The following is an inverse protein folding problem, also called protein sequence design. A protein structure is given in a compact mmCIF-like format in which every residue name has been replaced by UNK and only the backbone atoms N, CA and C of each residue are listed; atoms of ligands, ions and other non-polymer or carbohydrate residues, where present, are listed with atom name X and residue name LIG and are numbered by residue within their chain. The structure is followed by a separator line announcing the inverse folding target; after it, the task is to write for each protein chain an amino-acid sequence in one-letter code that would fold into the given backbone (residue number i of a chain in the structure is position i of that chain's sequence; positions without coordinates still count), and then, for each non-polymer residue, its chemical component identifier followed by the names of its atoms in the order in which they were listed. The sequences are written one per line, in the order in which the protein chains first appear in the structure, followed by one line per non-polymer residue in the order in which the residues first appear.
data_IF_388219032547
#
_entry.id   IF_388219032547
#
_cell.length_a   1.000
_cell.length_b   1.000
_cell.length_c   1.000
_cell.angle_alpha   90.00
_cell.angle_beta   90.00
_cell.angle_gamma   90.00
#
_symmetry.space_group_name_H-M   'P 1'
#
loop_
_entity.id
_entity.type
_entity.pdbx_description
1 polymer ?
#
# COMPACT_ATOMS: atom_id res chain seq x y z
N UNK A 1 13.93 -29.43 -4.67
CA UNK A 1 13.63 -28.42 -3.63
C UNK A 1 14.13 -27.42 -4.29
N UNK A 2 13.31 -26.27 -5.15
CA UNK A 2 14.10 -25.17 -5.64
C UNK A 2 14.14 -23.73 -4.50
N UNK A 3 15.76 -23.65 -4.85
CA UNK A 3 15.97 -23.00 -3.92
C UNK A 3 15.88 -21.48 -3.78
N UNK A 4 15.06 -20.89 -4.35
CA UNK A 4 14.38 -19.78 -4.52
C UNK A 4 13.42 -19.48 -5.12
N UNK A 5 12.30 -18.71 -4.79
CA UNK A 5 11.49 -18.39 -5.24
C UNK A 5 11.65 -16.72 -6.40
N UNK A 6 11.73 -17.33 -7.85
CA UNK A 6 12.67 -16.39 -8.55
C UNK A 6 11.96 -15.39 -8.50
N UNK A 7 12.22 -14.20 -8.06
CA UNK A 7 10.92 -12.81 -8.02
C UNK A 7 11.85 -12.10 -9.16
N UNK A 8 12.56 -12.21 -10.19
CA UNK A 8 13.52 -11.56 -11.06
C UNK A 8 12.28 -10.33 -12.77
N UNK A 9 11.12 -10.79 -12.28
CA UNK A 9 10.16 -11.00 -13.45
C UNK A 9 8.88 -10.34 -12.53
N UNK A 10 8.22 -8.60 -12.77
CA UNK A 10 7.43 -7.94 -12.01
C UNK A 10 6.29 -7.81 -13.06
N UNK A 11 6.60 -7.41 -14.25
CA UNK A 11 6.30 -6.81 -15.88
C UNK A 11 5.98 -5.66 -16.11
N UNK A 12 6.62 -4.59 -15.06
CA UNK A 12 6.65 -3.40 -14.81
C UNK A 12 7.33 -2.99 -16.15
N UNK A 13 6.71 -1.74 -16.60
CA UNK A 13 7.65 -1.43 -17.60
C UNK A 13 9.18 -0.94 -17.44
N UNK A 14 9.76 -0.56 -16.82
CA UNK A 14 10.85 -0.10 -15.98
C UNK A 14 11.96 -1.32 -15.77
N UNK A 15 11.53 -2.37 -15.83
CA UNK A 15 12.34 -3.60 -16.01
C UNK A 15 12.80 -4.39 -17.23
N UNK A 16 12.61 -3.46 -18.29
CA UNK A 16 13.48 -3.65 -19.49
C UNK A 16 15.01 -3.57 -18.90
N UNK A 17 15.91 -4.42 -18.24
CA UNK A 17 16.73 -4.56 -18.05
C UNK A 17 17.50 -5.51 -16.87
N UNK A 18 17.99 -6.67 -17.03
CA UNK A 18 18.32 -7.93 -15.88
C UNK A 18 18.94 -7.12 -15.23
N UNK A 19 18.38 -6.76 -14.32
CA UNK A 19 19.22 -6.92 -12.45
C UNK A 19 18.34 -7.79 -11.61
N UNK A 20 18.61 -8.55 -11.20
CA UNK A 20 18.03 -9.50 -9.63
C UNK A 20 17.65 -8.07 -8.80
N UNK A 21 16.58 -8.37 -8.90
CA UNK A 21 15.58 -7.73 -7.70
C UNK A 21 15.72 -8.05 -6.50
N UNK A 22 15.99 -8.71 -6.37
CA UNK A 22 16.13 -9.53 -4.95
C UNK A 22 16.85 -8.43 -4.08
N UNK A 23 16.68 -7.67 -2.93
CA UNK A 23 17.22 -7.25 -2.06
C UNK A 23 17.86 -8.07 -0.85
N UNK A 24 16.70 -8.73 -0.78
CA UNK A 24 17.17 -9.57 0.45
C UNK A 24 16.45 -10.53 0.63
N UNK A 25 17.28 -11.94 1.47
CA UNK A 25 16.29 -13.01 1.59
C UNK A 25 16.51 -12.92 3.19
N UNK A 26 15.09 -12.88 3.62
CA UNK A 26 14.44 -13.17 5.02
C UNK A 26 14.74 -14.22 5.36
N UNK A 27 15.36 -13.87 7.10
CA UNK A 27 15.68 -15.06 7.53
C UNK A 27 14.64 -15.68 8.77
N UNK A 28 14.65 -16.84 9.47
CA UNK A 28 13.35 -17.58 9.93
C UNK A 28 12.85 -16.82 10.77
N UNK A 29 12.18 -16.29 11.33
CA UNK A 29 11.37 -15.03 12.80
C UNK A 29 11.98 -13.88 12.74
N UNK A 30 12.37 -13.26 11.28
CA UNK A 30 12.90 -11.91 11.07
C UNK A 30 11.46 -11.03 10.76
N UNK A 31 11.85 -9.36 11.32
CA UNK A 31 10.36 -8.78 10.97
C UNK A 31 10.55 -8.36 9.74
N UNK A 32 9.67 -7.98 8.96
CA UNK A 32 9.85 -7.77 7.58
C UNK A 32 8.83 -6.25 7.24
N UNK A 33 8.17 -5.77 7.88
CA UNK A 33 7.32 -4.55 7.79
C UNK A 33 5.79 -5.57 8.20
N UNK A 34 4.87 -4.25 8.26
CA UNK A 34 3.76 -4.16 8.23
C UNK A 34 3.29 -4.08 6.75
N UNK A 35 2.23 -4.89 6.60
CA UNK A 35 1.58 -5.07 5.59
C UNK A 35 0.67 -3.73 4.78
N UNK A 36 0.92 -3.45 3.81
CA UNK A 36 0.08 -2.23 3.68
C UNK A 36 -0.81 -2.35 2.79
N UNK A 37 -1.37 -3.79 2.67
CA UNK A 37 -2.64 -4.05 1.79
C UNK A 37 -2.63 -4.22 -0.15
N UNK A 38 -1.59 -3.89 0.03
CA UNK A 38 -1.37 -3.88 -1.82
C UNK A 38 -1.09 -5.29 -1.91
N UNK A 39 -1.08 -6.00 -2.85
CA UNK A 39 -0.55 -7.25 -3.63
C UNK A 39 -0.65 -6.86 -5.35
N UNK A 40 0.20 -8.22 -5.23
CA UNK A 40 0.63 -8.53 -6.91
C UNK A 40 0.93 -9.58 -6.95
N UNK A 41 0.13 -10.18 -8.57
CA UNK A 41 0.40 -11.47 -8.71
C UNK A 41 1.44 -11.69 -9.96
N UNK A 42 2.45 -12.53 -10.19
CA UNK A 42 3.30 -12.76 -10.99
C UNK A 42 3.13 -13.44 -11.93
N UNK A 43 1.87 -14.18 -12.50
CA UNK A 43 1.12 -14.85 -13.52
C UNK A 43 2.61 -15.66 -14.12
N UNK A 44 3.52 -15.21 -14.45
CA UNK A 44 4.91 -15.92 -15.13
C UNK A 44 5.40 -16.90 -14.36
N UNK A 45 5.82 -16.51 -12.87
CA UNK A 45 6.11 -17.37 -11.74
C UNK A 45 5.36 -18.40 -10.62
N UNK A 46 4.22 -17.92 -11.00
CA UNK A 46 3.20 -18.17 -9.87
C UNK A 46 3.65 -18.13 -8.59
N UNK A 47 3.75 -16.80 -8.08
CA UNK A 47 3.96 -15.84 -7.10
C UNK A 47 3.44 -14.73 -6.86
N UNK A 48 2.47 -14.99 -5.72
CA UNK A 48 1.87 -13.80 -5.28
C UNK A 48 3.06 -13.07 -4.25
N UNK A 49 3.01 -11.66 -4.17
CA UNK A 49 3.37 -10.33 -3.73
C UNK A 49 2.80 -9.78 -2.59
N UNK A 50 3.32 -9.03 -1.46
CA UNK A 50 2.50 -8.23 -0.97
C UNK A 50 3.84 -7.15 -0.64
N UNK A 51 3.10 -6.10 -0.41
CA UNK A 51 3.91 -4.67 -0.37
C UNK A 51 3.51 -4.73 1.09
N UNK A 52 5.05 -4.24 2.00
CA UNK A 52 5.13 -4.27 3.39
C UNK A 52 5.63 -3.08 3.81
N UNK A 53 5.55 -2.02 4.86
CA UNK A 53 6.64 -1.16 4.70
C UNK A 53 6.88 -1.12 6.30
N UNK A 54 7.53 -0.53 6.76
CA UNK A 54 8.12 -0.14 7.66
C UNK A 54 8.92 1.78 7.65
N UNK A 55 8.89 2.35 9.19
CA UNK A 55 9.30 3.87 9.19
C UNK A 55 10.81 3.54 10.78
N UNK A 56 12.11 3.90 10.14
CA UNK A 56 12.37 3.05 11.40
C UNK A 56 12.77 5.04 12.13
N UNK A 57 12.35 4.36 13.56
CA UNK A 57 12.78 5.68 14.40
C UNK A 57 13.54 6.67 14.07
N UNK A 58 13.33 7.52 15.38
CA UNK A 58 14.68 9.02 14.73
C UNK A 58 15.60 8.66 16.05
N UNK A 59 15.27 7.78 17.17
CA UNK A 59 15.61 8.11 18.35
C UNK A 59 15.47 6.39 18.95
N UNK A 60 16.64 6.04 20.14
CA UNK A 60 16.14 4.64 20.60
C UNK A 60 16.78 3.45 19.42
N UNK A 61 17.65 4.08 18.64
CA UNK A 61 17.82 2.73 17.72
C UNK A 61 19.09 2.16 17.89
N UNK A 62 18.73 0.51 17.35
CA UNK A 62 20.15 -0.26 17.28
C UNK A 62 20.88 0.31 16.41
N UNK A 63 22.26 0.18 16.81
CA UNK A 63 23.25 0.56 15.69
C UNK A 63 23.19 0.32 14.26
N UNK A 64 22.51 -0.96 14.28
CA UNK A 64 22.14 -1.29 12.88
C UNK A 64 21.34 -0.58 11.68
N UNK A 65 20.56 0.47 12.58
CA UNK A 65 19.59 0.95 11.86
C UNK A 65 20.19 2.34 11.82
N UNK A 66 20.80 3.08 12.86
CA UNK A 66 20.74 4.51 12.75
C UNK A 66 21.46 5.45 11.57
N UNK A 67 22.21 4.35 10.62
CA UNK A 67 22.33 4.74 8.98
C UNK A 67 20.73 5.19 8.37
N UNK A 68 20.08 4.54 8.35
CA UNK A 68 18.41 4.73 8.56
C UNK A 68 17.50 5.07 9.04
N UNK A 69 18.16 6.00 10.17
CA UNK A 69 17.42 6.68 11.17
C UNK A 69 15.75 8.16 10.72
N UNK A 70 14.90 7.81 10.95
CA UNK A 70 13.86 8.56 10.08
C UNK A 70 13.88 8.18 8.88
N UNK A 71 14.06 7.28 8.41
CA UNK A 71 13.61 6.53 6.50
C UNK A 71 12.78 5.81 6.51
N UNK A 72 12.27 5.76 5.44
CA UNK A 72 10.95 4.82 5.40
C UNK A 72 11.37 3.27 4.19
N UNK A 73 11.00 2.45 4.09
CA UNK A 73 11.17 1.36 4.04
C UNK A 73 10.14 0.42 3.36
N UNK A 74 10.30 0.58 2.07
CA UNK A 74 8.76 -0.20 1.30
C UNK A 74 9.69 -0.95 0.44
N UNK A 75 8.81 -2.17 0.43
CA UNK A 75 9.39 -3.65 0.63
C UNK A 75 8.34 -4.25 -0.51
N UNK A 76 8.40 -5.50 -1.08
CA UNK A 76 7.48 -6.55 -2.04
C UNK A 76 8.40 -7.65 -1.91
N UNK A 77 7.17 -8.46 -1.09
CA UNK A 77 8.06 -10.10 -0.57
C UNK A 77 6.82 -10.98 -1.27
N UNK A 78 7.39 -12.27 -1.24
CA UNK A 78 6.65 -12.98 -1.99
C UNK A 78 5.78 -13.67 -0.58
N UNK A 79 4.61 -13.96 -0.91
CA UNK A 79 3.25 -13.88 0.39
C UNK A 79 3.03 -15.73 0.04
N UNK A 80 4.41 -16.38 0.14
CA UNK A 80 3.87 -18.06 0.23
C UNK A 80 3.56 -18.09 1.71
N UNK A 81 2.25 -18.87 1.77
CA UNK A 81 2.22 -19.42 3.21
C UNK A 81 2.91 -20.16 3.41
N UNK A 82 3.90 -20.95 2.87
CA UNK A 82 5.02 -21.49 3.39
C UNK A 82 6.15 -20.88 4.10
N UNK A 83 6.06 -19.41 4.04
CA UNK A 83 7.28 -18.43 4.17
C UNK A 83 6.77 -17.73 4.97
N UNK A 84 5.77 -16.94 5.15
CA UNK A 84 5.34 -15.90 5.62
C UNK A 84 4.02 -16.18 6.53
N UNK A 85 4.60 -15.83 8.15
CA UNK A 85 3.23 -15.34 9.02
C UNK A 85 2.97 -14.57 9.43
N UNK A 86 1.70 -14.06 9.41
CA UNK A 86 0.86 -12.92 9.77
C UNK A 86 0.71 -12.98 11.03
N UNK A 87 0.59 -12.01 11.63
CA UNK A 87 0.27 -11.24 13.03
C UNK A 87 -0.55 -10.04 13.04
N UNK A 88 -1.99 -10.23 14.17
CA UNK A 88 -2.50 -9.31 14.58
C UNK A 88 -2.29 -8.26 15.62
N UNK A 89 -0.97 -8.79 16.44
CA UNK A 89 -0.96 -7.75 17.61
C UNK A 89 0.68 -8.42 17.78
N UNK A 90 1.18 -7.37 18.13
CA UNK A 90 2.87 -7.69 18.30
C UNK A 90 3.17 -8.46 19.46
N UNK A 91 2.44 -8.59 20.63
CA UNK A 91 2.44 -10.02 21.40
C UNK A 91 2.34 -11.19 20.96
N UNK A 92 1.76 -11.55 20.17
CA UNK A 92 1.92 -12.71 19.59
C UNK A 92 2.63 -12.98 18.69
N UNK A 93 3.06 -12.26 18.03
CA UNK A 93 4.90 -12.22 17.09
C UNK A 93 5.84 -12.72 18.26
N UNK A 94 6.22 -12.00 19.07
CA UNK A 94 7.28 -12.12 20.03
C UNK A 94 6.93 -13.29 20.72
N UNK A 95 5.66 -13.52 21.16
CA UNK A 95 5.25 -15.06 21.88
C UNK A 95 6.17 -16.40 20.98
N UNK A 96 5.42 -16.10 19.65
CA UNK A 96 6.22 -17.24 18.63
C UNK A 96 7.64 -17.17 18.18
N UNK A 97 7.77 -15.50 17.84
CA UNK A 97 9.35 -15.58 17.40
C UNK A 97 9.92 -14.52 18.13
N UNK A 98 10.57 -14.91 19.94
CA UNK A 98 11.39 -14.19 20.77
C UNK A 98 12.25 -13.34 20.18
N UNK A 99 13.07 -13.65 19.21
CA UNK A 99 13.55 -12.61 18.46
C UNK A 99 13.51 -11.23 17.68
N UNK A 100 12.23 -11.40 17.56
CA UNK A 100 11.42 -10.10 17.37
C UNK A 100 10.95 -9.19 18.20
N UNK A 101 11.59 -9.49 19.59
CA UNK A 101 11.18 -8.75 20.97
C UNK A 101 11.30 -7.36 20.87
N UNK A 102 10.91 -5.82 20.76
CA UNK A 102 10.89 -4.53 20.96
C UNK A 102 11.07 -3.92 19.29
N UNK A 103 10.98 -4.80 18.35
CA UNK A 103 11.54 -4.66 17.17
C UNK A 103 10.71 -3.51 16.79
N UNK A 104 9.06 -3.47 17.18
CA UNK A 104 8.07 -2.40 16.86
C UNK A 104 8.33 -1.21 17.48
N UNK A 105 9.31 -1.42 18.34
CA UNK A 105 9.58 0.20 19.28
C UNK A 105 10.56 0.84 18.01
N UNK A 106 11.25 0.37 17.57
CA UNK A 106 12.19 1.75 16.37
C UNK A 106 11.60 0.70 14.53
N UNK A 107 10.97 0.13 14.68
CA UNK A 107 9.83 -0.50 13.45
C UNK A 107 9.20 0.22 13.32
N UNK A 108 8.69 1.14 13.14
CA UNK A 108 7.44 1.80 13.27
C UNK A 108 6.23 1.51 12.12
N UNK A 109 4.92 1.26 12.31
CA UNK A 109 4.40 1.13 11.28
C UNK A 109 3.71 2.53 10.74
N UNK A 110 4.10 2.72 9.81
CA UNK A 110 3.69 3.70 8.92
C UNK A 110 2.63 4.51 8.50
N UNK A 111 2.30 5.53 9.15
CA UNK A 111 1.15 6.13 9.35
C UNK A 111 1.00 6.48 7.44
N UNK A 112 -0.33 6.22 6.85
CA UNK A 112 -0.69 6.43 6.33
C UNK A 112 0.01 5.92 4.75
N UNK A 113 0.80 4.37 5.22
CA UNK A 113 1.31 3.91 4.07
C UNK A 113 0.50 2.94 3.34
N UNK A 114 0.28 3.12 2.08
CA UNK A 114 -0.99 2.46 1.56
C UNK A 114 -1.74 4.02 0.99
N UNK A 115 -2.62 4.08 -0.13
CA UNK A 115 -3.44 4.82 -1.06
C UNK A 115 -4.07 5.92 -0.25
N UNK A 116 -4.05 5.33 1.09
CA UNK A 116 -4.26 6.89 1.67
C UNK A 116 -3.30 8.00 2.45
N UNK A 117 -1.88 7.52 1.75
CA UNK A 117 -0.39 8.85 2.46
C UNK A 117 -0.36 9.39 1.29
N UNK A 118 -0.44 9.49 0.38
CA UNK A 118 -0.05 9.56 -1.28
C UNK A 118 -0.19 11.41 -0.59
N UNK A 119 0.64 12.55 -0.76
CA UNK A 119 0.48 13.59 -0.56
C UNK A 119 -0.71 14.06 -2.40
N UNK A 120 -1.53 15.15 -1.94
CA UNK A 120 -2.45 15.05 -3.63
C UNK A 120 -3.37 13.84 -3.61
N UNK A 121 -3.93 13.21 -3.11
CA UNK A 121 -4.31 11.89 -3.41
C UNK A 121 -6.01 12.18 -2.66
N UNK A 122 -6.18 13.30 -1.84
CA UNK A 122 -7.70 13.47 -1.11
C UNK A 122 -8.74 13.90 -2.58
N UNK A 123 -9.80 13.45 -2.49
CA UNK A 123 -10.70 14.06 -3.15
C UNK A 123 -11.42 14.95 -2.02
N UNK A 124 -11.60 16.52 -1.94
CA UNK A 124 -12.91 16.92 -1.84
C UNK A 124 -13.74 17.60 -2.47
N UNK A 125 -15.14 17.60 -2.50
CA UNK A 125 -16.14 18.82 -2.95
C UNK A 125 -16.06 20.09 -2.99
N UNK A 126 -15.67 20.76 -4.39
CA UNK A 126 -15.57 22.21 -4.60
C UNK A 126 -16.96 22.75 -4.79
N UNK A 127 -18.18 21.80 -5.17
CA UNK A 127 -19.47 22.00 -5.42
C UNK A 127 -19.90 20.62 -4.98
N UNK A 128 -21.52 21.31 -4.42
CA UNK A 128 -22.67 20.02 -4.17
C UNK A 128 -22.83 18.75 -5.89
N UNK A 129 -22.71 18.01 -5.34
CA UNK A 129 -22.70 17.07 -6.48
C UNK A 129 -23.24 15.52 -6.32
N UNK A 130 -23.33 15.07 -7.21
CA UNK A 130 -23.84 13.39 -7.08
C UNK A 130 -23.04 12.31 -7.05
N UNK A 131 -22.73 11.78 -6.32
CA UNK A 131 -21.77 10.10 -5.65
C UNK A 131 -22.56 8.83 -6.57
N UNK A 132 -22.16 8.66 -7.44
CA UNK A 132 -22.81 7.29 -8.35
C UNK A 132 -22.38 5.98 -8.42
N UNK A 133 -22.97 5.10 -8.84
CA UNK A 133 -22.30 3.74 -8.42
C UNK A 133 -21.73 3.57 -10.14
N UNK A 134 -21.20 2.24 -10.34
CA UNK A 134 -20.57 1.79 -11.51
C UNK A 134 -21.32 1.95 -12.93
N UNK A 135 -22.57 1.97 -12.81
CA UNK A 135 -23.44 2.43 -13.74
C UNK A 135 -23.96 3.87 -13.41
N UNK A 136 -23.16 4.52 -13.57
CA UNK A 136 -23.36 6.15 -12.93
C UNK A 136 -24.69 6.55 -12.53
N UNK A 137 -25.54 5.53 -11.74
CA UNK A 137 -26.59 5.94 -11.04
C UNK A 137 -26.53 6.01 -10.11
N UNK A 138 -27.15 7.66 -9.62
CA UNK A 138 -26.84 8.63 -8.41
C UNK A 138 -27.04 7.74 -7.22
N UNK A 139 -26.12 7.46 -6.20
CA UNK A 139 -26.49 7.32 -4.77
C UNK A 139 -27.17 8.28 -3.88
N UNK A 140 -26.39 9.40 -3.70
CA UNK A 140 -26.20 9.94 -3.04
C UNK A 140 -26.06 11.67 -3.40
N UNK A 141 -26.41 13.14 -2.90
CA UNK A 141 -26.10 13.48 -3.04
C UNK A 141 -25.01 14.70 -1.91
N UNK A 142 -23.77 14.84 -2.39
CA UNK A 142 -22.90 15.07 -1.05
C UNK A 142 -22.67 16.57 -1.33
N UNK A 143 -22.65 17.50 0.10
CA UNK A 143 -22.61 18.64 -0.21
C UNK A 143 -21.31 19.31 -0.33
N UNK A 144 -20.50 20.38 -0.79
CA UNK A 144 -19.53 21.04 -0.82
C UNK A 144 -18.65 21.02 0.47
N UNK A 145 -17.45 21.02 0.79
CA UNK A 145 -16.25 20.33 1.16
C UNK A 145 -16.40 19.24 2.01
N UNK A 146 -16.40 18.21 1.39
CA UNK A 146 -16.76 16.85 2.16
C UNK A 146 -15.60 16.00 1.47
N UNK A 147 -14.94 15.35 2.51
CA UNK A 147 -14.12 14.85 2.00
C UNK A 147 -14.65 13.20 1.36
N UNK A 148 -14.12 12.64 0.37
CA UNK A 148 -15.43 11.93 -0.37
C UNK A 148 -14.70 10.67 -0.11
N UNK A 149 -12.68 11.02 -0.49
CA UNK A 149 -12.02 9.45 -0.65
C UNK A 149 -10.87 10.37 -1.32
N UNK A 150 -10.56 8.98 -2.24
CA UNK A 150 -9.03 8.77 -2.87
C UNK A 150 -9.46 8.82 -4.18
N UNK A 151 -8.94 9.71 -5.48
CA UNK A 151 -8.93 9.29 -6.80
C UNK A 151 -8.37 8.10 -7.40
N UNK A 152 -9.27 6.73 -8.04
CA UNK A 152 -8.72 5.70 -9.00
C UNK A 152 -8.14 6.10 -10.13
N UNK A 153 -8.52 6.76 -10.84
CA UNK A 153 -8.89 7.45 -12.20
C UNK A 153 -9.71 8.56 -12.66
N UNK A 154 -9.46 8.71 -14.40
CA UNK A 154 -10.59 9.39 -14.86
C UNK A 154 -11.10 8.84 -15.66
N UNK A 155 -12.22 9.61 -16.10
CA UNK A 155 -13.16 8.69 -17.36
C UNK A 155 -13.48 10.07 -18.38
N UNK A 156 -12.47 10.63 -19.04
CA UNK A 156 -12.32 12.10 -20.02
C UNK A 156 -13.26 11.39 -21.14
N UNK A 157 -14.51 11.90 -21.46
CA UNK A 157 -15.13 12.34 -22.76
C UNK A 157 -15.13 13.42 -23.60
N UNK A 158 -15.76 13.59 -24.69
CA UNK A 158 -15.56 14.56 -25.34
C UNK A 158 -16.51 16.24 -24.39
N UNK A 159 -17.62 16.21 -23.67
CA UNK A 159 -18.02 16.82 -22.97
C UNK A 159 -18.26 16.50 -21.59
N UNK A 160 -17.95 15.41 -20.86
CA UNK A 160 -18.45 14.42 -19.57
C UNK A 160 -16.83 14.37 -19.38
N UNK A 161 -16.38 14.66 -17.83
CA UNK A 161 -15.26 14.37 -17.31
C UNK A 161 -15.17 13.38 -15.61
N UNK A 162 -15.36 12.31 -15.60
CA UNK A 162 -15.89 11.74 -14.16
C UNK A 162 -13.90 10.96 -13.63
N UNK A 163 -14.32 11.48 -12.14
CA UNK A 163 -13.58 10.84 -11.34
C UNK A 163 -14.06 9.43 -10.74
N UNK A 164 -13.32 8.51 -11.32
CA UNK A 164 -13.07 6.93 -10.44
C UNK A 164 -12.14 7.70 -8.95
N UNK A 165 -13.47 7.34 -7.54
CA UNK A 165 -12.78 7.18 -6.27
C UNK A 165 -13.14 6.76 -5.46
N UNK A 166 -12.02 5.92 -4.44
CA UNK A 166 -12.72 5.07 -3.47
C UNK A 166 -12.43 6.05 -1.99
N UNK A 167 -13.89 5.39 -1.75
CA UNK A 167 -14.28 5.97 -0.02
C UNK A 167 -13.41 5.24 0.62
N UNK A 168 -13.75 6.04 1.83
CA UNK A 168 -12.97 5.21 3.06
C UNK A 168 -13.34 4.24 3.64
N UNK A 169 -14.91 3.86 3.23
CA UNK A 169 -14.91 2.07 3.46
C UNK A 169 -14.84 1.36 2.60
N UNK A 170 -13.92 1.81 1.38
CA UNK A 170 -13.27 0.90 0.56
C UNK A 170 -14.15 0.34 -0.99
N UNK A 171 -15.52 1.74 -1.46
CA UNK A 171 -16.38 1.33 -2.78
C UNK A 171 -15.39 2.08 -3.18
N UNK A 172 -15.39 1.64 -4.65
CA UNK A 172 -15.62 2.94 -5.88
C UNK A 172 -16.51 3.16 -6.22
N UNK A 173 -16.54 4.78 -6.42
CA UNK A 173 -17.72 5.41 -6.82
C UNK A 173 -17.24 6.31 -7.41
N UNK A 174 -18.16 7.07 -8.63
CA UNK A 174 -18.03 7.98 -9.55
C UNK A 174 -18.59 9.69 -9.15
N UNK A 175 -17.98 10.37 -9.36
CA UNK A 175 -18.16 11.70 -9.50
C UNK A 175 -17.96 12.64 -10.32
N UNK A 176 -18.44 13.94 -10.87
CA UNK A 176 -18.01 14.59 -11.96
C UNK A 176 -16.32 15.38 -11.30
N UNK A 177 -15.66 15.52 -12.76
CA UNK A 177 -14.25 15.82 -11.81
C UNK A 177 -14.44 17.27 -11.57
N UNK A 178 -15.09 18.17 -12.36
CA UNK A 178 -15.31 19.48 -12.15
C UNK A 178 -15.74 20.16 -10.74
N UNK A 179 -16.23 18.83 -9.76
CA UNK A 179 -17.21 19.52 -8.88
C UNK A 179 -16.27 19.27 -7.84
N UNK A 180 -14.73 18.64 -7.90
CA UNK A 180 -13.98 18.56 -6.63
C UNK A 180 -12.63 18.95 -7.11
N UNK A 181 -11.79 18.73 -5.91
CA UNK A 181 -10.57 19.42 -6.20
C UNK A 181 -9.61 18.02 -5.25
N UNK A 182 -8.13 17.77 -6.05
CA UNK A 182 -7.12 17.04 -5.59
C UNK A 182 -6.56 18.21 -4.57
N UNK A 183 -6.07 17.28 -3.05
CA UNK A 183 -5.64 17.59 -2.32
C UNK A 183 -4.37 16.89 -1.65
#
# INVERSE_FOLDING_TARGET
MRTSPDASYHGAWYEIGENKNIFKTATAGEFIGYATGKQHYDAKNDVKFIEVAYRVATSNLPSEYMSQAGQTQLLWISASTSFTEQFSRAAAMEARYPSTKGVTRYLLPVAGLGWLSSPGSRIITQTPCLVMDQEFKPICQVEQNVLLGYPVMNLDGTDVHYTLFRTLDGQDRWVASESIFLH
#
